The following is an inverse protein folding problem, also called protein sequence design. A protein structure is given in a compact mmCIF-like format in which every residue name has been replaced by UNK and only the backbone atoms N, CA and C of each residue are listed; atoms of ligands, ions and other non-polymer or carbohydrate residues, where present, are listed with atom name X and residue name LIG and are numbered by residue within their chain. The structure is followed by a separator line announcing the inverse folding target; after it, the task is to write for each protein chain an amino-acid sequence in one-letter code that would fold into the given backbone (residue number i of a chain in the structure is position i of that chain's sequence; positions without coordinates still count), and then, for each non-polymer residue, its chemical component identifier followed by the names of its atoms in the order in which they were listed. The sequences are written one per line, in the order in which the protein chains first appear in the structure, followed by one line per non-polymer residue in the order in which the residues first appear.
data_IF_054007369198
#
_entry.id   IF_054007369198
#
_cell.length_a   1.000
_cell.length_b   1.000
_cell.length_c   1.000
_cell.angle_alpha   90.00
_cell.angle_beta   90.00
_cell.angle_gamma   90.00
#
_symmetry.space_group_name_H-M   'P 1'
#
loop_
_entity.id
_entity.type
_entity.pdbx_description
1 polymer ?
#
# COMPACT_ATOMS: atom_id res chain seq x y z
N UNK A 1 -27.02 20.94 31.67
CA UNK A 1 -26.14 21.71 31.44
C UNK A 1 -25.69 21.92 30.63
N UNK A 2 -25.95 22.99 29.36
CA UNK A 2 -26.07 23.02 28.20
C UNK A 2 -24.61 23.78 27.50
N UNK A 3 -23.61 22.74 27.52
CA UNK A 3 -22.52 23.51 27.14
C UNK A 3 -22.27 24.48 25.74
N UNK A 4 -23.49 24.09 25.17
CA UNK A 4 -23.85 24.70 23.78
C UNK A 4 -23.87 26.04 24.13
N UNK A 5 -24.20 26.76 25.18
CA UNK A 5 -24.83 28.01 25.57
C UNK A 5 -23.91 29.10 25.79
N UNK A 6 -22.53 28.47 26.15
CA UNK A 6 -21.22 29.59 26.11
C UNK A 6 -20.36 28.75 25.14
N UNK A 7 -20.41 28.26 24.09
CA UNK A 7 -20.25 28.67 22.98
C UNK A 7 -20.50 29.36 22.07
N UNK A 8 -21.82 29.82 21.89
CA UNK A 8 -22.67 31.00 21.10
C UNK A 8 -22.25 32.55 21.85
N UNK A 9 -21.98 32.36 23.06
CA UNK A 9 -21.47 33.81 23.82
C UNK A 9 -19.90 34.03 23.59
N UNK A 10 -19.11 33.19 23.17
CA UNK A 10 -18.23 33.72 22.66
C UNK A 10 -17.64 33.47 20.91
N UNK A 11 -18.42 33.34 20.09
CA UNK A 11 -18.75 33.40 18.72
C UNK A 11 -19.90 35.23 18.43
N UNK A 12 -19.81 35.32 19.42
CA UNK A 12 -20.40 37.26 19.32
C UNK A 12 -21.48 36.77 18.38
N UNK A 13 -22.34 35.84 18.04
CA UNK A 13 -23.57 35.53 17.46
C UNK A 13 -24.65 35.62 17.99
N UNK A 14 -24.77 36.57 18.75
CA UNK A 14 -26.15 37.03 19.41
C UNK A 14 -26.48 38.29 18.67
N UNK A 15 -26.61 38.34 17.78
CA UNK A 15 -27.21 40.23 17.60
C UNK A 15 -28.92 39.66 17.65
N UNK A 16 -29.24 40.74 18.46
CA UNK A 16 -30.18 40.96 19.32
C UNK A 16 -31.25 41.12 17.92
N UNK A 17 -32.15 40.59 17.73
CA UNK A 17 -33.42 40.91 17.19
C UNK A 17 -33.98 41.64 18.62
N UNK A 18 -34.88 42.50 18.95
CA UNK A 18 -35.64 43.09 18.82
C UNK A 18 -35.46 44.83 19.43
N UNK A 19 -36.33 45.77 18.59
CA UNK A 19 -36.48 47.41 19.03
C UNK A 19 -36.88 47.92 19.53
N UNK A 20 -36.52 48.70 20.64
CA UNK A 20 -37.39 49.52 21.12
C UNK A 20 -36.80 51.39 20.99
N UNK A 21 -37.39 52.15 20.97
CA UNK A 21 -37.36 53.71 20.53
C UNK A 21 -37.03 54.63 22.07
N UNK A 22 -36.06 55.19 21.86
CA UNK A 22 -36.00 56.59 22.08
C UNK A 22 -34.61 57.47 22.15
N UNK A 23 -35.04 58.73 21.41
CA UNK A 23 -34.82 59.43 21.64
C UNK A 23 -33.02 60.23 21.94
N UNK A 24 -32.83 60.94 20.46
CA UNK A 24 -31.69 62.10 20.71
C UNK A 24 -30.73 62.71 21.58
N UNK A 25 -29.60 63.26 20.93
CA UNK A 25 -28.47 64.22 20.77
C UNK A 25 -27.10 64.01 20.73
N UNK A 26 -27.07 64.07 19.48
CA UNK A 26 -25.42 64.85 18.69
C UNK A 26 -24.69 65.19 19.26
N UNK A 27 -23.32 65.37 18.70
CA UNK A 27 -22.08 65.76 18.99
C UNK A 27 -21.20 65.04 18.28
N UNK A 28 -19.82 64.53 17.57
CA UNK A 28 -19.08 65.88 16.81
C UNK A 28 -18.03 65.72 17.43
N UNK A 29 -16.81 65.12 16.57
CA UNK A 29 -15.25 65.39 15.97
C UNK A 29 -14.04 65.46 17.08
N UNK A 30 -13.08 64.75 16.90
CA UNK A 30 -11.94 64.99 16.99
C UNK A 30 -10.77 63.21 16.37
N UNK A 31 -9.31 63.00 16.67
CA UNK A 31 -9.22 63.73 15.84
C UNK A 31 -7.87 62.36 15.28
N UNK A 32 -7.17 62.18 14.05
CA UNK A 32 -7.07 61.34 13.58
C UNK A 32 -4.86 62.28 14.03
N UNK A 33 -4.36 60.77 14.35
CA UNK A 33 -2.78 60.86 14.57
C UNK A 33 -2.32 59.58 13.91
N UNK A 34 -1.82 59.33 12.84
CA UNK A 34 -0.86 58.36 12.24
C UNK A 34 -0.28 58.57 12.65
N UNK A 35 0.89 56.82 13.27
CA UNK A 35 2.30 56.62 13.23
C UNK A 35 2.80 55.48 12.58
N UNK A 36 3.11 55.89 11.86
CA UNK A 36 4.56 55.13 10.64
C UNK A 36 6.00 54.70 11.90
N UNK A 37 6.32 53.56 11.56
CA UNK A 37 7.61 53.49 11.19
C UNK A 37 8.20 51.72 11.80
N UNK A 38 8.61 51.14 11.07
CA UNK A 38 9.47 50.51 10.13
C UNK A 38 9.54 49.50 9.89
N UNK A 39 10.33 49.28 8.13
CA UNK A 39 10.03 47.91 8.12
C UNK A 39 11.84 47.53 8.61
N UNK A 40 11.58 46.77 9.56
CA UNK A 40 13.06 46.10 10.13
C UNK A 40 12.80 44.55 10.45
N UNK A 41 13.47 43.35 9.15
CA UNK A 41 13.50 42.31 9.39
C UNK A 41 13.83 41.31 10.04
N UNK A 42 12.62 41.10 10.75
CA UNK A 42 12.47 39.67 11.69
C UNK A 42 12.69 38.55 11.06
N UNK A 43 13.69 38.71 10.30
CA UNK A 43 14.45 37.23 9.98
C UNK A 43 14.40 36.27 10.74
N UNK A 44 13.37 35.53 11.29
CA UNK A 44 12.91 34.78 11.98
C UNK A 44 13.02 33.22 10.98
N UNK A 45 13.90 32.59 10.45
CA UNK A 45 14.35 31.22 10.37
C UNK A 45 13.16 30.56 11.10
N UNK A 46 12.40 30.15 10.93
CA UNK A 46 11.70 28.53 11.21
C UNK A 46 11.08 27.78 10.51
N UNK A 47 11.38 26.83 10.39
CA UNK A 47 10.94 25.13 10.15
C UNK A 47 10.80 25.75 9.04
N UNK A 48 11.60 25.00 7.88
CA UNK A 48 11.33 24.17 6.76
C UNK A 48 10.95 23.04 7.25
N UNK A 49 9.35 23.07 6.97
CA UNK A 49 8.65 21.46 7.16
C UNK A 49 9.01 20.74 6.01
N UNK A 50 10.30 20.20 6.22
CA UNK A 50 10.89 19.01 5.35
C UNK A 50 10.05 17.86 5.69
N UNK A 51 8.70 17.73 4.64
CA UNK A 51 7.89 16.91 4.67
C UNK A 51 8.53 16.12 3.83
N UNK A 52 9.36 14.50 4.48
CA UNK A 52 9.93 13.90 3.96
C UNK A 52 8.37 12.94 3.59
N UNK A 53 8.25 12.37 2.02
CA UNK A 53 7.27 11.52 1.61
C UNK A 53 7.18 10.44 2.41
N UNK A 54 6.34 9.86 3.24
CA UNK A 54 6.43 8.43 3.52
C UNK A 54 6.31 7.41 2.69
N UNK A 55 7.54 7.14 1.61
CA UNK A 55 7.06 6.62 0.79
C UNK A 55 6.84 4.82 1.58
N UNK A 56 5.84 4.08 1.72
CA UNK A 56 5.26 3.08 2.76
C UNK A 56 6.00 2.08 1.91
N UNK A 57 7.15 2.03 2.24
CA UNK A 57 7.73 0.65 1.21
C UNK A 57 7.42 -0.36 1.08
N UNK A 58 6.65 -0.76 0.36
CA UNK A 58 5.49 -2.10 0.08
C UNK A 58 6.57 -3.03 0.39
N UNK A 59 6.37 -3.58 1.62
CA UNK A 59 7.27 -5.05 2.13
C UNK A 59 6.90 -5.75 1.10
N UNK A 60 7.63 -6.43 0.01
CA UNK A 60 7.76 -7.49 -0.77
C UNK A 60 8.07 -8.41 0.03
N UNK A 61 7.51 -9.67 -0.11
CA UNK A 61 7.71 -10.54 0.89
C UNK A 61 7.86 -11.93 -0.38
N UNK A 62 8.53 -12.45 -0.33
CA UNK A 62 8.76 -14.17 -0.75
C UNK A 62 8.86 -15.18 -0.08
N UNK A 63 8.26 -16.25 -0.38
CA UNK A 63 8.45 -17.38 0.70
C UNK A 63 8.93 -18.06 -0.25
N UNK A 64 9.71 -18.97 0.85
CA UNK A 64 10.41 -20.55 0.55
C UNK A 64 9.60 -21.79 0.24
N UNK A 65 8.93 -22.43 -0.27
CA UNK A 65 8.35 -23.59 0.19
C UNK A 65 9.08 -24.92 -0.63
N UNK A 66 8.93 -25.70 0.30
CA UNK A 66 9.52 -26.93 0.10
C UNK A 66 8.83 -28.29 0.20
N UNK A 67 7.42 -28.63 -0.55
CA UNK A 67 6.69 -29.40 -0.19
C UNK A 67 6.92 -30.84 -0.46
N UNK A 68 6.53 -31.94 0.76
CA UNK A 68 6.38 -33.12 0.93
C UNK A 68 5.43 -33.69 -0.30
N UNK A 69 4.34 -33.36 0.32
CA UNK A 69 3.01 -33.65 0.26
C UNK A 69 2.47 -33.35 -0.72
N UNK A 70 1.17 -33.75 -1.15
CA UNK A 70 0.50 -32.31 -2.06
C UNK A 70 -1.27 -31.35 -1.08
N UNK A 71 -1.19 -32.44 0.07
CA UNK A 71 -1.67 -31.30 1.22
C UNK A 71 -1.02 -29.69 1.48
N UNK A 72 0.30 -29.78 1.51
CA UNK A 72 1.08 -28.32 1.60
C UNK A 72 0.99 -27.63 0.11
N UNK A 73 0.43 -27.94 -0.62
CA UNK A 73 -0.27 -27.21 -1.98
C UNK A 73 -1.41 -25.98 -1.35
N UNK A 74 -2.30 -26.59 -0.78
CA UNK A 74 -2.80 -25.70 -0.16
C UNK A 74 -2.18 -24.63 0.68
N UNK A 75 -1.22 -24.40 1.77
CA UNK A 75 -0.48 -23.60 2.08
C UNK A 75 0.11 -22.20 1.45
N UNK A 76 0.54 -23.24 0.52
CA UNK A 76 1.06 -22.18 -0.98
C UNK A 76 0.13 -21.31 -1.42
N UNK A 77 -0.82 -21.83 -1.60
CA UNK A 77 -2.42 -21.33 -2.12
C UNK A 77 -2.74 -19.98 -1.25
N UNK A 78 -2.96 -20.39 0.03
CA UNK A 78 -2.92 -18.79 1.05
C UNK A 78 -1.66 -18.22 1.04
N UNK A 79 -0.51 -18.33 0.69
CA UNK A 79 0.59 -17.58 0.65
C UNK A 79 0.14 -16.36 -0.63
N UNK A 80 -0.03 -17.02 -1.72
CA UNK A 80 -0.02 -16.27 -3.01
C UNK A 80 -1.76 -15.17 -2.65
N UNK A 81 -2.66 -16.03 -1.78
CA UNK A 81 -4.06 -15.22 -1.59
C UNK A 81 -3.58 -13.91 -1.00
N UNK A 82 -2.51 -13.98 0.10
CA UNK A 82 -2.06 -12.99 0.69
C UNK A 82 -0.54 -12.11 0.35
N UNK A 83 -0.77 -12.16 -1.09
CA UNK A 83 -0.45 -11.67 -2.30
C UNK A 83 1.28 -11.47 -1.78
N UNK A 84 1.51 -12.81 -1.36
CA UNK A 84 2.90 -13.29 -1.21
C UNK A 84 3.36 -13.97 -2.71
N UNK A 85 4.64 -13.78 -3.16
CA UNK A 85 5.07 -14.85 -4.04
C UNK A 85 5.65 -15.79 -3.36
N UNK A 86 5.54 -16.77 -3.96
CA UNK A 86 5.86 -18.30 -3.69
C UNK A 86 7.00 -19.09 -4.33
N UNK A 87 8.51 -19.39 -4.29
CA UNK A 87 9.43 -19.72 -4.81
C UNK A 87 9.28 -21.81 -3.63
N UNK A 88 8.63 -22.69 -5.23
CA UNK A 88 7.74 -23.87 -4.57
C UNK A 88 9.29 -24.83 -5.22
N UNK A 89 9.68 -25.16 -4.62
CA UNK A 89 10.95 -26.61 -4.97
C UNK A 89 10.37 -27.96 -4.53
N UNK A 90 10.17 -28.53 -5.59
CA UNK A 90 9.53 -30.06 -6.04
C UNK A 90 10.44 -30.69 -5.89
N UNK A 91 11.70 -30.72 -5.89
CA UNK A 91 12.92 -31.69 -6.22
C UNK A 91 12.53 -33.05 -4.90
N UNK A 92 12.19 -33.29 -4.12
CA UNK A 92 12.16 -34.24 -2.86
C UNK A 92 10.27 -34.84 -2.88
N UNK A 93 9.41 -34.17 -3.87
CA UNK A 93 8.64 -34.61 -4.33
C UNK A 93 8.65 -35.88 -5.44
N UNK A 94 7.49 -36.86 -5.05
CA UNK A 94 7.46 -38.02 -6.31
C UNK A 94 6.76 -36.86 -7.73
N UNK A 95 7.70 -37.70 -8.59
CA UNK A 95 7.08 -37.12 -10.38
C UNK A 95 5.05 -36.90 -10.22
N UNK A 96 4.58 -38.15 -10.30
CA UNK A 96 3.32 -37.83 -10.09
C UNK A 96 2.29 -37.25 -9.57
N UNK A 97 2.93 -36.74 -8.01
CA UNK A 97 2.57 -35.73 -7.18
C UNK A 97 3.04 -34.41 -7.79
N UNK A 98 4.41 -34.52 -7.93
CA UNK A 98 4.40 -33.13 -8.55
C UNK A 98 3.64 -32.55 -9.27
N UNK A 99 3.37 -33.35 -10.55
CA UNK A 99 2.75 -32.82 -11.74
C UNK A 99 1.00 -32.39 -10.99
N UNK A 100 0.27 -32.81 -9.82
CA UNK A 100 -0.75 -32.79 -9.23
C UNK A 100 -0.46 -31.54 -8.40
N UNK A 101 0.77 -31.31 -7.81
CA UNK A 101 1.00 -30.20 -6.71
C UNK A 101 0.50 -28.70 -8.54
N UNK A 102 2.07 -28.84 -9.42
CA UNK A 102 1.93 -28.05 -10.29
C UNK A 102 0.40 -27.35 -11.18
N UNK A 103 -0.63 -28.51 -11.14
CA UNK A 103 -1.76 -28.56 -11.77
C UNK A 103 -2.40 -27.70 -11.06
N UNK A 104 -2.53 -27.65 -9.49
CA UNK A 104 -3.22 -27.11 -8.33
C UNK A 104 -3.07 -25.54 -8.35
N UNK A 105 -2.03 -25.81 -8.16
CA UNK A 105 -0.87 -24.15 -8.11
C UNK A 105 -1.10 -22.91 -9.38
N UNK A 106 -1.28 -24.19 -10.56
CA UNK A 106 -1.39 -23.30 -11.90
C UNK A 106 -3.02 -23.09 -11.64
N UNK A 107 -4.20 -23.74 -11.36
CA UNK A 107 -5.31 -23.21 -11.39
C UNK A 107 -5.63 -22.05 -10.09
N UNK A 108 -5.18 -22.29 -9.08
CA UNK A 108 -4.97 -21.33 -8.36
C UNK A 108 -4.00 -20.10 -8.74
N UNK A 109 -3.19 -19.74 -9.11
CA UNK A 109 -2.95 -18.77 -9.82
C UNK A 109 -3.18 -18.13 -10.50
N UNK A 110 -4.07 -18.83 -11.48
CA UNK A 110 -5.38 -18.46 -12.49
C UNK A 110 -6.50 -17.57 -11.97
N UNK A 111 -7.15 -18.31 -11.23
CA UNK A 111 -8.13 -17.53 -10.30
C UNK A 111 -7.40 -16.61 -9.66
N UNK A 112 -6.80 -16.04 -9.61
CA UNK A 112 -5.83 -14.73 -8.80
C UNK A 112 -5.33 -13.98 -9.62
N UNK A 113 -5.39 -14.07 -11.01
CA UNK A 113 -5.08 -13.44 -11.59
C UNK A 113 -3.43 -13.24 -11.80
N UNK A 114 -3.04 -14.17 -11.09
CA UNK A 114 -1.01 -14.14 -10.79
C UNK A 114 -0.41 -14.87 -11.95
N UNK A 115 1.33 -15.45 -11.84
CA UNK A 115 1.81 -16.27 -12.72
C UNK A 115 2.90 -17.55 -12.16
N UNK A 116 2.39 -18.50 -12.90
CA UNK A 116 3.38 -19.65 -12.61
C UNK A 116 4.47 -19.29 -13.92
N UNK A 117 5.42 -19.49 -13.51
CA UNK A 117 6.72 -19.82 -14.10
C UNK A 117 7.53 -20.72 -13.81
N UNK A 118 8.13 -21.53 -14.37
CA UNK A 118 9.33 -22.39 -14.39
C UNK A 118 10.39 -21.73 -13.83
N UNK A 119 11.33 -21.94 -13.21
CA UNK A 119 12.91 -21.44 -12.86
C UNK A 119 13.75 -22.28 -12.68
N UNK A 120 13.44 -23.61 -12.87
CA UNK A 120 14.18 -24.73 -13.45
C UNK A 120 14.14 -26.09 -13.12
N UNK A 121 14.86 -27.10 -12.62
CA UNK A 121 14.57 -28.65 -12.40
C UNK A 121 13.58 -28.86 -10.73
N UNK A 122 12.48 -28.97 -11.82
CA UNK A 122 11.15 -29.19 -10.35
C UNK A 122 11.08 -28.12 -9.49
N UNK A 123 11.54 -26.63 -10.01
CA UNK A 123 11.75 -25.47 -9.53
C UNK A 123 10.44 -24.26 -10.01
N UNK A 124 9.36 -23.93 -9.25
CA UNK A 124 8.66 -22.83 -10.05
C UNK A 124 8.05 -22.29 -8.94
N UNK A 125 7.81 -20.78 -9.58
CA UNK A 125 7.97 -19.34 -9.07
C UNK A 125 6.29 -19.39 -9.25
N UNK A 126 5.44 -18.80 -8.17
CA UNK A 126 3.99 -18.51 -8.68
C UNK A 126 4.43 -17.16 -7.96
N UNK A 127 3.73 -16.18 -8.71
CA UNK A 127 3.57 -14.65 -8.32
C UNK A 127 2.07 -14.48 -8.26
N UNK A 128 1.64 -13.26 -7.14
CA UNK A 128 0.03 -13.04 -7.59
C UNK A 128 0.30 -11.75 -8.84
N UNK A 129 -1.05 -11.28 -8.67
CA UNK A 129 -0.87 -9.94 -9.30
C UNK A 129 -0.07 -9.30 -9.34
N UNK A 130 0.27 -8.80 -8.13
CA UNK A 130 1.07 -7.35 -7.61
C UNK A 130 2.20 -7.79 -8.00
N UNK A 131 2.72 -8.47 -8.92
CA UNK A 131 4.16 -8.91 -8.72
C UNK A 131 4.35 -8.94 -10.05
N UNK A 132 5.04 -8.24 -11.75
CA UNK A 132 5.64 -8.28 -12.76
C UNK A 132 6.98 -9.34 -12.71
N UNK A 133 6.69 -10.42 -13.93
CA UNK A 133 8.04 -11.11 -14.00
C UNK A 133 8.30 -10.48 -15.35
N UNK A 134 9.96 -10.68 -15.37
CA UNK A 134 10.37 -10.01 -16.71
C UNK A 134 12.13 -11.33 -16.99
N UNK A 135 11.75 -11.25 -17.99
CA UNK A 135 12.59 -12.01 -19.24
C UNK A 135 11.84 -13.56 -19.12
N UNK A 136 12.54 -14.61 -19.33
CA UNK A 136 12.47 -16.12 -19.84
C UNK A 136 13.29 -16.95 -19.38
N UNK A 137 13.76 -17.73 -18.81
CA UNK A 137 14.64 -19.04 -18.28
C UNK A 137 14.32 -20.05 -19.45
N UNK A 138 14.75 -20.29 -20.69
CA UNK A 138 15.08 -21.59 -21.69
C UNK A 138 15.65 -22.76 -21.05
N UNK A 139 14.58 -24.01 -21.27
CA UNK A 139 14.75 -25.13 -20.24
C UNK A 139 15.86 -25.43 -21.69
N UNK A 140 17.20 -25.58 -21.61
CA UNK A 140 18.33 -25.88 -22.24
C UNK A 140 17.92 -27.58 -22.04
N UNK A 141 17.33 -28.15 -23.30
CA UNK A 141 16.41 -29.38 -22.84
C UNK A 141 17.26 -31.13 -22.27
N UNK A 142 17.26 -31.74 -21.07
CA UNK A 142 18.11 -32.44 -20.96
C UNK A 142 16.97 -33.42 -22.13
N UNK A 143 17.47 -33.05 -23.44
CA UNK A 143 17.44 -34.05 -24.32
C UNK A 143 18.46 -35.14 -24.75
N UNK A 144 19.45 -35.09 -23.66
CA UNK A 144 20.70 -35.81 -24.27
C UNK A 144 20.51 -36.75 -23.18
N UNK A 145 19.39 -36.80 -22.05
CA UNK A 145 19.53 -38.17 -20.78
C UNK A 145 18.29 -39.10 -22.16
N UNK A 146 17.48 -38.71 -22.79
CA UNK A 146 16.87 -39.62 -23.71
C UNK A 146 17.38 -39.92 -25.14
N UNK A 147 18.15 -39.17 -25.45
CA UNK A 147 19.06 -39.54 -26.49
C UNK A 147 20.27 -40.48 -26.30
N UNK A 148 20.92 -40.52 -24.71
CA UNK A 148 21.83 -41.68 -24.81
C UNK A 148 21.42 -42.68 -23.94
N UNK A 149 20.18 -43.09 -23.91
CA UNK A 149 19.28 -44.26 -23.85
C UNK A 149 18.44 -45.13 -25.17
N UNK A 150 18.71 -44.34 -25.89
CA UNK A 150 18.23 -45.33 -27.63
C UNK A 150 19.40 -45.69 -28.18
N UNK A 151 20.73 -46.01 -27.78
CA UNK A 151 22.07 -46.74 -27.97
C UNK A 151 22.06 -47.56 -27.27
#
# INVERSE_FOLDING_TARGET
MSVMNKFLNYLGLQEEDEASADRERMGAYDEQEEIETSPFELRKQSSKNNVVSIHAQKNVRVVLAEPRTYDEAQEIADNLKSRRSVIVNLQRVRREQAIKIVDFLSGTVYALGGHISKIGPNIFLCTPDSVEITGTISEMMAEEADYLKMR
#
